data_IF_703643052073
#
_entry.id   IF_703643052073
#
_cell.length_a   1.000
_cell.length_b   1.000
_cell.length_c   1.000
_cell.angle_alpha   90.00
_cell.angle_beta   90.00
_cell.angle_gamma   90.00
#
_symmetry.space_group_name_H-M   'P 1'
#
loop_
_entity.id
_entity.type
_entity.pdbx_description
1 polymer ?
#
# COMPACT_ATOMS: atom_id res chain seq x y z
N UNK A 1 10.70 -34.76 7.03
CA UNK A 1 10.06 -33.79 7.84
C UNK A 1 10.06 -32.69 6.98
N UNK A 2 8.52 -32.59 7.30
CA UNK A 2 7.69 -30.83 6.57
C UNK A 2 8.86 -29.93 6.81
N UNK A 3 9.71 -28.97 6.12
CA UNK A 3 10.00 -27.76 6.35
C UNK A 3 8.66 -26.37 7.07
N UNK A 4 8.62 -25.80 7.60
CA UNK A 4 7.84 -24.79 8.36
C UNK A 4 7.90 -24.04 7.24
N UNK A 5 8.23 -23.55 6.24
CA UNK A 5 7.89 -22.77 4.96
C UNK A 5 6.99 -23.93 3.95
N UNK A 6 6.48 -25.25 4.43
CA UNK A 6 5.81 -25.99 2.98
C UNK A 6 4.32 -25.93 3.96
N UNK A 7 4.12 -25.22 4.99
CA UNK A 7 2.58 -25.21 5.50
C UNK A 7 1.96 -23.88 4.33
N UNK A 8 0.87 -25.37 4.13
CA UNK A 8 -0.20 -24.41 2.92
C UNK A 8 -0.31 -23.20 2.94
N UNK A 9 -1.22 -22.73 4.46
CA UNK A 9 -1.69 -21.44 4.59
C UNK A 9 -0.74 -20.45 4.82
N UNK A 10 0.81 -20.42 5.02
CA UNK A 10 1.89 -19.89 4.61
C UNK A 10 2.32 -19.58 3.58
N UNK A 11 1.94 -20.97 2.32
CA UNK A 11 2.51 -20.42 0.90
C UNK A 11 1.22 -19.47 0.47
N UNK A 12 -0.05 -20.05 0.99
CA UNK A 12 -1.46 -19.14 0.49
C UNK A 12 -1.33 -18.20 0.52
N UNK A 13 -0.78 -17.37 1.57
CA UNK A 13 -0.72 -15.87 2.07
C UNK A 13 0.75 -15.14 1.32
N UNK A 14 1.78 -15.91 1.34
CA UNK A 14 2.65 -15.25 0.27
C UNK A 14 2.56 -15.56 -1.05
N UNK A 15 1.46 -16.22 -1.58
CA UNK A 15 1.17 -16.13 -2.63
C UNK A 15 0.37 -14.83 -3.13
N UNK A 16 -0.84 -14.66 -2.19
CA UNK A 16 -1.81 -13.90 -2.05
C UNK A 16 -1.23 -12.23 -2.13
N UNK A 17 0.45 -11.36 -1.45
CA UNK A 17 0.91 -11.14 -1.66
C UNK A 17 1.79 -10.82 -3.27
N UNK A 18 1.80 -11.75 -3.88
CA UNK A 18 2.35 -11.71 -5.10
C UNK A 18 1.09 -11.62 -5.77
N UNK A 19 -0.01 -12.17 -5.96
CA UNK A 19 -1.53 -11.30 -6.18
C UNK A 19 -1.77 -10.19 -6.20
N UNK A 20 -1.74 -9.47 -5.35
CA UNK A 20 -1.97 -8.45 -4.75
C UNK A 20 -0.76 -7.25 -5.64
N UNK A 21 0.60 -8.01 -5.62
CA UNK A 21 1.48 -6.95 -5.85
C UNK A 21 1.32 -6.64 -7.69
N UNK A 22 0.90 -8.09 -8.57
CA UNK A 22 0.58 -8.01 -9.73
C UNK A 22 -0.89 -7.46 -10.34
N UNK A 23 -1.48 -6.98 -9.18
CA UNK A 23 -3.23 -6.92 -9.51
C UNK A 23 -2.52 -5.26 -9.60
N UNK A 24 -2.34 -4.87 -7.91
CA UNK A 24 -1.48 -3.36 -8.19
C UNK A 24 -0.62 -2.68 -9.21
N UNK A 25 0.03 -3.33 -9.24
CA UNK A 25 1.26 -3.13 -10.85
C UNK A 25 0.31 -2.99 -11.99
N UNK A 26 -0.85 -3.69 -12.30
CA UNK A 26 -1.76 -3.53 -13.46
C UNK A 26 -2.52 -2.35 -13.49
N UNK A 27 -2.97 -1.99 -12.07
CA UNK A 27 -3.86 -0.91 -12.10
C UNK A 27 -2.95 0.58 -12.53
N UNK A 28 -1.79 0.54 -11.52
CA UNK A 28 -1.02 1.36 -10.80
C UNK A 28 -0.24 2.17 -12.51
N UNK A 29 0.09 0.86 -13.21
CA UNK A 29 0.58 1.30 -14.43
C UNK A 29 -0.66 2.05 -15.38
N UNK A 30 -1.44 1.10 -15.91
CA UNK A 30 -3.13 1.88 -16.23
C UNK A 30 -3.14 2.85 -15.73
N UNK A 31 -3.65 3.38 -14.48
CA UNK A 31 -3.36 5.08 -14.55
C UNK A 31 -2.50 5.70 -14.69
N UNK A 32 -1.05 5.57 -14.76
CA UNK A 32 -0.24 6.10 -15.04
C UNK A 32 -0.43 6.57 -16.58
N UNK A 33 -0.35 5.22 -17.41
CA UNK A 33 -0.55 5.57 -18.80
C UNK A 33 -1.87 6.47 -19.12
N UNK A 34 -3.33 6.15 -18.05
CA UNK A 34 -4.20 7.03 -18.90
C UNK A 34 -3.78 8.78 -18.33
N UNK A 35 -3.05 9.13 -17.04
CA UNK A 35 -2.88 10.00 -16.53
C UNK A 35 -1.82 11.13 -17.53
N UNK A 36 -1.08 10.00 -18.24
CA UNK A 36 0.15 10.92 -19.24
C UNK A 36 -0.26 10.82 -20.55
N UNK A 37 -1.25 10.14 -21.03
CA UNK A 37 -1.78 9.73 -22.29
C UNK A 37 -2.78 10.87 -22.57
N UNK A 38 -4.04 10.87 -22.02
CA UNK A 38 -5.05 11.79 -22.07
C UNK A 38 -4.55 12.80 -21.59
N UNK A 39 -4.26 14.16 -22.60
CA UNK A 39 -4.36 15.40 -22.72
C UNK A 39 -4.93 16.41 -21.27
N UNK A 40 -6.29 16.19 -21.62
CA UNK A 40 -6.91 17.09 -20.88
C UNK A 40 -7.01 16.43 -19.12
N UNK A 41 -6.88 15.39 -18.50
CA UNK A 41 -6.44 14.65 -17.49
C UNK A 41 -5.17 14.57 -16.63
N UNK A 42 -4.01 15.31 -17.96
CA UNK A 42 -3.07 15.62 -17.19
C UNK A 42 -2.91 16.86 -16.83
N UNK A 43 -3.87 17.93 -17.68
CA UNK A 43 -3.60 18.96 -17.24
C UNK A 43 -4.68 19.35 -15.99
N UNK A 44 -5.54 18.61 -16.33
CA UNK A 44 -6.36 18.30 -14.32
C UNK A 44 -5.75 18.18 -13.52
N UNK A 45 -4.66 17.31 -13.58
CA UNK A 45 -3.75 17.02 -12.59
C UNK A 45 -2.53 17.89 -12.12
N UNK A 46 -2.40 17.79 -13.29
CA UNK A 46 -0.96 19.05 -12.89
C UNK A 46 -1.45 20.87 -12.60
N UNK A 47 -2.31 20.87 -12.90
CA UNK A 47 -2.79 22.36 -12.70
C UNK A 47 -4.12 22.62 -12.10
N UNK A 48 -4.99 21.72 -11.85
CA UNK A 48 -5.95 22.62 -11.09
C UNK A 48 -5.34 22.24 -9.33
N UNK A 49 -6.11 23.05 -8.82
CA UNK A 49 -6.26 22.83 -6.85
C UNK A 49 -6.03 21.69 -7.06
N UNK A 50 -5.52 21.07 -5.69
CA UNK A 50 -5.32 19.87 -5.09
C UNK A 50 -5.33 18.59 -5.78
N UNK A 51 -5.66 18.84 -7.68
CA UNK A 51 -4.90 18.18 -9.05
C UNK A 51 -4.10 16.96 -8.45
N UNK A 52 -3.03 17.29 -7.92
CA UNK A 52 -1.76 16.51 -7.48
C UNK A 52 -1.82 15.90 -6.44
N UNK A 53 -3.25 15.14 -5.66
CA UNK A 53 -3.28 14.49 -5.29
C UNK A 53 -3.79 13.14 -5.61
N UNK A 54 -4.40 13.22 -7.22
CA UNK A 54 -4.47 12.10 -7.89
C UNK A 54 -3.03 11.59 -8.23
N UNK A 55 -1.45 12.25 -8.61
CA UNK A 55 -0.75 11.89 -8.97
C UNK A 55 -0.37 10.96 -7.56
N UNK A 56 -0.46 11.50 -6.51
CA UNK A 56 0.03 10.96 -5.12
C UNK A 56 -0.57 9.67 -4.73
N UNK A 57 -1.92 9.49 -5.19
CA UNK A 57 -3.00 8.54 -5.30
C UNK A 57 -1.94 7.26 -6.06
N UNK A 58 -1.97 7.69 -6.92
CA UNK A 58 -1.25 6.60 -8.07
C UNK A 58 0.05 6.70 -7.52
N UNK A 59 1.19 7.42 -7.29
CA UNK A 59 2.65 6.77 -6.62
C UNK A 59 2.61 5.94 -5.15
N UNK A 60 0.48 5.99 -4.34
CA UNK A 60 0.82 5.30 -3.52
C UNK A 60 0.23 3.55 -4.06
N UNK A 61 -0.38 3.90 -4.98
CA UNK A 61 -1.07 2.32 -4.81
C UNK A 61 0.74 1.77 -5.91
N UNK A 62 1.55 2.39 -6.56
CA UNK A 62 2.48 2.17 -7.12
C UNK A 62 3.26 1.22 -5.91
N UNK A 63 3.86 2.13 -4.99
CA UNK A 63 5.36 1.83 -3.96
C UNK A 63 4.74 1.17 -3.21
N UNK A 64 3.43 1.54 -2.51
CA UNK A 64 2.72 0.33 -1.56
C UNK A 64 2.05 -0.74 -1.93
N UNK A 65 1.59 -0.84 -3.00
CA UNK A 65 0.70 -1.56 -3.48
C UNK A 65 1.20 -2.81 -4.37
N UNK A 66 2.37 -2.41 -5.53
CA UNK A 66 3.07 -3.05 -6.08
C UNK A 66 4.50 -3.42 -5.56
N UNK A 67 4.79 -2.44 -5.12
CA UNK A 67 6.77 -2.67 -5.16
C UNK A 67 6.57 -3.04 -3.61
N UNK A 68 6.30 -2.81 -2.81
CA UNK A 68 6.31 -3.06 -1.20
C UNK A 68 5.66 -4.56 -1.02
N UNK A 69 4.27 -4.67 -2.00
CA UNK A 69 3.96 -6.48 -1.88
C UNK A 69 4.83 -7.07 -2.63
N UNK A 70 5.67 -6.77 -3.47
CA UNK A 70 6.86 -7.82 -4.27
C UNK A 70 7.96 -7.79 -2.81
N UNK A 71 7.81 -7.18 -2.23
CA UNK A 71 8.96 -7.00 -1.12
C UNK A 71 8.66 -7.69 -0.04
N UNK A 72 7.23 -7.68 0.70
CA UNK A 72 6.71 -8.67 1.60
C UNK A 72 6.75 -10.14 1.30
N UNK A 73 6.04 -10.47 -0.13
CA UNK A 73 6.59 -11.30 -0.56
C UNK A 73 7.66 -12.30 -0.54
N UNK A 74 8.70 -11.60 -1.19
CA UNK A 74 10.16 -11.84 -1.37
C UNK A 74 10.85 -11.96 0.42
N UNK A 75 10.26 -11.49 1.13
CA UNK A 75 10.89 -11.02 2.09
C UNK A 75 10.34 -12.73 3.29
N UNK A 76 8.97 -12.66 3.13
CA UNK A 76 8.31 -14.06 3.73
C UNK A 76 8.93 -14.82 2.78
N UNK A 77 8.69 -15.15 1.99
CA UNK A 77 10.24 -16.14 1.26
C UNK A 77 11.20 -16.63 1.89
N UNK A 78 12.09 -16.10 1.90
CA UNK A 78 13.43 -15.90 1.92
C UNK A 78 13.93 -15.78 3.39
N UNK A 79 13.35 -14.77 4.04
CA UNK A 79 13.79 -15.31 6.01
C UNK A 79 13.75 -16.43 6.38
N UNK A 80 12.33 -17.03 6.39
CA UNK A 80 12.53 -18.43 7.10
C UNK A 80 13.54 -19.23 6.60
N UNK A 81 14.11 -19.58 5.29
CA UNK A 81 14.80 -20.43 5.15
C UNK A 81 16.30 -19.99 4.94
N UNK A 82 16.40 -18.51 5.04
CA UNK A 82 17.82 -18.12 5.51
C UNK A 82 17.86 -18.24 7.21
N UNK A 83 17.52 -18.28 7.63
CA UNK A 83 17.27 -18.65 9.10
C UNK A 83 17.23 -20.19 9.30
N UNK A 84 16.33 -20.86 9.06
CA UNK A 84 15.86 -21.83 8.99
C UNK A 84 14.73 -22.14 9.86
N UNK A 85 14.38 -21.43 9.93
CA UNK A 85 13.21 -21.37 11.16
C UNK A 85 11.69 -21.03 10.57
N UNK A 86 10.89 -21.52 11.29
CA UNK A 86 9.45 -20.83 10.84
C UNK A 86 9.35 -20.01 11.24
N UNK A 87 8.76 -18.44 10.41
CA UNK A 87 7.97 -17.18 10.86
C UNK A 87 7.51 -17.61 11.73
N UNK A 88 7.65 -16.34 12.59
CA UNK A 88 7.42 -15.99 14.37
C UNK A 88 5.59 -16.10 14.48
N UNK A 89 4.62 -15.74 13.90
CA UNK A 89 3.60 -15.65 13.64
C UNK A 89 2.88 -15.80 12.27
N UNK A 90 2.49 -16.97 11.99
CA UNK A 90 1.28 -16.92 11.09
C UNK A 90 0.15 -15.75 10.73
N UNK A 91 -0.23 -15.77 12.07
CA UNK A 91 -1.62 -15.19 12.55
C UNK A 91 -0.97 -13.58 12.34
N UNK A 92 0.08 -13.09 12.53
CA UNK A 92 0.71 -11.54 12.36
C UNK A 92 0.74 -11.75 10.59
N UNK A 93 1.15 -12.90 10.00
CA UNK A 93 0.98 -12.48 8.67
C UNK A 93 -0.24 -12.05 7.87
N UNK A 94 -1.10 -12.99 8.31
CA UNK A 94 -2.48 -12.55 8.13
C UNK A 94 -3.20 -11.17 8.21
N UNK A 95 -3.11 -10.92 9.52
CA UNK A 95 -3.17 -9.50 9.99
C UNK A 95 -2.33 -8.36 9.11
N UNK A 96 -1.35 -8.50 9.19
CA UNK A 96 -0.40 -7.49 8.17
C UNK A 96 -1.07 -7.70 6.34
N UNK A 97 -1.81 -8.75 5.84
CA UNK A 97 -1.72 -8.00 5.01
C UNK A 97 -2.99 -7.95 4.51
N UNK A 98 -3.84 -8.43 5.59
CA UNK A 98 -5.55 -6.97 5.24
C UNK A 98 -4.99 -6.08 5.66
N UNK A 99 -4.71 -5.54 6.96
CA UNK A 99 -4.57 -4.77 7.68
C UNK A 99 -4.20 -3.12 6.12
N UNK A 100 -2.94 -4.07 6.02
CA UNK A 100 -1.96 -3.15 5.02
C UNK A 100 -3.03 -3.07 3.14
N UNK A 101 -3.85 -3.79 3.04
CA UNK A 101 -4.69 -3.59 1.99
C UNK A 101 -5.98 -2.88 1.98
N UNK A 102 -6.51 -2.96 3.71
CA UNK A 102 -7.11 -2.26 3.35
C UNK A 102 -7.17 -0.54 3.91
N UNK A 103 -6.00 -0.57 4.36
CA UNK A 103 -5.01 0.94 4.81
C UNK A 103 -4.92 1.34 3.48
N UNK A 104 -4.61 1.09 2.38
CA UNK A 104 -4.21 1.16 0.80
C UNK A 104 -5.12 1.58 0.30
N UNK A 105 -6.30 0.77 -0.14
CA UNK A 105 -7.30 0.93 -0.56
C UNK A 105 -8.22 2.17 -0.14
N UNK A 106 -8.27 2.83 1.05
CA UNK A 106 -8.56 3.57 1.34
C UNK A 106 -8.06 4.68 0.94
N UNK A 107 -6.70 5.13 1.86
CA UNK A 107 -5.68 5.92 1.14
C UNK A 107 -5.90 6.43 -0.56
N UNK A 108 -5.97 5.55 -1.41
CA UNK A 108 -5.63 5.80 -2.43
C UNK A 108 -7.65 6.42 -3.08
N UNK A 109 -8.35 5.87 -2.72
CA UNK A 109 -9.90 6.18 -2.49
C UNK A 109 -9.90 7.64 -1.98
N UNK A 110 -9.52 8.05 -1.11
CA UNK A 110 -9.38 9.35 -0.40
C UNK A 110 -8.70 10.33 -0.75
N UNK A 111 -7.35 9.89 -1.56
CA UNK A 111 -6.31 11.11 -2.09
C UNK A 111 -7.25 11.46 -3.50
N UNK A 112 -7.70 10.32 -3.96
CA UNK A 112 -8.30 10.42 -5.76
C UNK A 112 -9.78 11.61 -5.14
N UNK A 113 -10.68 11.01 -4.35
CA UNK A 113 -11.84 11.91 -3.79
C UNK A 113 -11.42 13.22 -3.65
N UNK A 114 -10.62 13.34 -2.89
CA UNK A 114 -10.15 14.68 -2.29
C UNK A 114 -9.40 15.93 -3.71
N UNK A 115 -8.66 15.23 -4.86
CA UNK A 115 -8.13 15.67 -5.68
C UNK A 115 -8.93 15.82 -6.66
N UNK A 116 -10.23 14.91 -6.93
CA UNK A 116 -11.51 15.36 -7.96
C UNK A 116 -12.04 16.43 -7.40
N UNK A 117 -12.97 16.17 -6.20
CA UNK A 117 -13.49 17.28 -5.26
C UNK A 117 -12.68 18.64 -5.41
N UNK A 118 -11.78 18.88 -4.99
CA UNK A 118 -11.07 20.15 -5.14
C UNK A 118 -10.30 20.12 -6.55
N UNK A 119 -10.25 19.83 -7.33
CA UNK A 119 -10.17 20.26 -8.85
C UNK A 119 -11.20 20.68 -9.23
N UNK A 120 -12.40 20.10 -9.77
CA UNK A 120 -13.50 20.65 -9.90
C UNK A 120 -13.74 21.95 -8.94
N UNK A 121 -14.40 21.82 -7.86
CA UNK A 121 -14.81 23.10 -6.80
C UNK A 121 -13.99 24.07 -6.90
N UNK A 122 -12.45 23.96 -7.08
CA UNK A 122 -11.36 25.40 -7.72
C UNK A 122 -11.98 25.74 -9.23
N UNK A 123 -13.04 25.71 -9.75
CA UNK A 123 -13.37 26.17 -11.06
C UNK A 123 -14.42 27.65 -10.64
N UNK A 124 -15.25 27.53 -9.38
CA UNK A 124 -16.40 28.38 -8.87
C UNK A 124 -16.40 28.80 -7.80
N UNK A 125 -15.00 28.18 -6.40
CA UNK A 125 -14.91 28.98 -5.73
C UNK A 125 -13.64 29.21 -5.75
N UNK A 126 -13.92 30.22 -4.48
CA UNK A 126 -12.49 30.53 -3.68
C UNK A 126 -11.54 29.77 -2.86
N UNK A 127 -10.11 29.63 -3.03
CA UNK A 127 -9.59 29.23 -2.76
C UNK A 127 -9.38 28.22 -1.34
N UNK A 128 -9.89 29.39 -0.03
CA UNK A 128 -10.11 29.22 0.76
C UNK A 128 -11.62 28.29 1.09
N UNK A 129 -12.31 28.36 0.53
CA UNK A 129 -13.45 27.48 0.36
C UNK A 129 -13.49 26.24 0.09
N UNK A 130 -12.70 25.69 -1.10
CA UNK A 130 -12.13 24.41 -1.19
C UNK A 130 -11.16 23.82 -0.43
N UNK A 131 -10.46 24.41 0.12
CA UNK A 131 -9.62 24.33 1.18
C UNK A 131 -10.29 23.17 2.25
N UNK A 132 -11.40 23.92 3.10
CA UNK A 132 -12.45 23.82 3.84
C UNK A 132 -13.04 22.36 3.68
N UNK A 133 -13.75 22.08 2.51
CA UNK A 133 -14.20 21.37 1.64
C UNK A 133 -13.26 20.03 1.66
N UNK A 134 -12.00 20.24 1.46
CA UNK A 134 -11.29 19.11 0.92
C UNK A 134 -10.81 18.40 2.04
N UNK A 135 -10.26 19.57 3.43
CA UNK A 135 -9.51 19.03 4.78
C UNK A 135 -10.03 17.51 5.32
N UNK A 136 -11.72 17.44 4.90
CA UNK A 136 -12.36 16.50 6.02
C UNK A 136 -11.76 15.14 5.06
N UNK A 137 -11.80 14.84 3.77
CA UNK A 137 -10.91 14.11 3.01
C UNK A 137 -9.67 13.57 3.18
N UNK A 138 -8.56 14.88 3.55
CA UNK A 138 -7.89 14.32 3.60
C UNK A 138 -7.12 14.06 5.34
N UNK A 139 -7.91 14.41 6.10
CA UNK A 139 -8.21 13.70 7.46
C UNK A 139 -8.50 12.21 7.60
N UNK A 140 -9.65 11.69 6.56
CA UNK A 140 -9.81 10.45 6.30
C UNK A 140 -8.40 9.75 6.09
N UNK A 141 -8.20 10.50 4.50
CA UNK A 141 -6.97 9.90 4.13
C UNK A 141 -6.00 9.40 4.98
N UNK A 142 -5.56 10.12 6.15
CA UNK A 142 -4.61 9.84 7.16
C UNK A 142 -4.59 9.02 8.05
N UNK A 143 -6.06 8.79 8.66
CA UNK A 143 -6.54 7.50 9.43
C UNK A 143 -5.96 6.22 8.35
N UNK A 144 -6.45 6.11 7.38
CA UNK A 144 -6.25 5.11 6.27
C UNK A 144 -4.46 4.78 5.97
N UNK A 145 -4.14 5.99 5.98
CA UNK A 145 -2.03 5.91 5.92
C UNK A 145 -2.10 5.34 7.57
N UNK A 146 -2.22 5.62 8.77
CA UNK A 146 -1.85 5.53 9.99
C UNK A 146 -2.37 3.56 10.07
N UNK A 147 -3.04 3.22 8.96
CA UNK A 147 -3.81 2.04 9.18
C UNK A 147 -2.27 0.76 8.13
N UNK A 148 -2.18 1.64 7.43
CA UNK A 148 -0.68 1.40 6.73
C UNK A 148 0.81 1.15 7.40
N UNK A 149 0.75 2.21 8.32
CA UNK A 149 2.06 2.47 9.06
C UNK A 149 1.94 1.19 10.12
N UNK A 150 0.66 0.99 10.68
CA UNK A 150 0.69 -0.21 11.30
C UNK A 150 1.21 -1.60 10.49
N UNK A 151 0.22 -1.67 9.75
CA UNK A 151 0.59 -2.74 8.82
C UNK A 151 1.97 -3.37 9.01
N UNK A 152 3.07 -2.17 8.62
CA UNK A 152 4.09 -2.21 8.56
C UNK A 152 4.74 -2.81 9.91
N UNK A 153 4.90 -1.91 10.66
CA UNK A 153 5.22 -2.07 12.24
C UNK A 153 4.75 -3.44 12.35
N UNK A 154 3.89 -4.01 11.81
CA UNK A 154 3.09 -5.24 12.41
C UNK A 154 4.50 -6.64 11.67
N UNK A 155 4.46 -6.25 10.13
CA UNK A 155 5.35 -6.91 9.62
C UNK A 155 6.86 -6.60 10.35
N UNK A 156 7.62 -5.78 10.36
CA UNK A 156 8.37 -5.61 11.04
C UNK A 156 9.30 -6.15 11.96
N UNK A 157 7.85 -6.20 13.07
CA UNK A 157 8.33 -7.13 14.05
C UNK A 157 8.18 -8.26 14.50
N UNK A 158 7.30 -9.08 13.09
CA UNK A 158 6.90 -10.26 12.96
C UNK A 158 8.88 -11.13 12.62
N UNK A 159 9.14 -10.05 11.43
CA UNK A 159 10.30 -10.32 10.58
C UNK A 159 11.53 -10.66 11.98
N UNK A 160 11.30 -9.25 12.66
CA UNK A 160 12.35 -9.18 13.51
C UNK A 160 12.59 -10.22 14.37
N UNK A 161 11.84 -10.79 15.33
CA UNK A 161 11.27 -11.95 15.51
C UNK A 161 11.73 -13.42 14.93
N UNK A 162 11.47 -13.35 14.03
CA UNK A 162 11.98 -14.28 13.11
C UNK A 162 13.49 -14.40 13.39
N UNK A 163 13.75 -13.50 13.20
CA UNK A 163 15.49 -13.06 12.82
C UNK A 163 16.01 -12.97 13.98
N UNK A 164 15.44 -12.95 15.07
CA UNK A 164 16.01 -12.55 16.72
C UNK A 164 16.70 -14.08 17.09
N UNK A 165 18.34 -14.19 17.26
CA UNK A 165 18.46 -15.53 18.19
C UNK A 165 18.89 -16.21 16.72
N UNK A 166 19.26 -16.16 15.80
CA UNK A 166 19.08 -16.86 14.57
C UNK A 166 21.14 -17.82 14.60
N UNK A 167 21.69 -16.91 15.88
CA UNK A 167 22.97 -17.31 15.64
C UNK A 167 23.39 -17.88 17.25
N UNK A 168 22.70 -18.03 17.98
CA UNK A 168 22.58 -18.91 19.79
C UNK A 168 23.43 -19.79 19.67
N UNK A 169 22.95 -20.87 18.70
CA UNK A 169 23.54 -22.06 18.89
C UNK A 169 24.56 -22.82 17.54
N UNK A 170 25.96 -21.89 17.32
CA UNK A 170 26.88 -22.32 17.00
C UNK A 170 28.03 -22.91 17.51
#
# INVERSE_FOLDING_TARGET
MRQPWEEEEYIKYTLWFIFACVIYSIIGFSWGALMGGIHDFRHFVDHRMFGKLIVRAHTHINLLGWVEMAIFAAVYYVVPRLVKRPIYSLKLVKVHFWTHNFGLLGMVVFFSTAGVIGGIASQTMTPADVEILVRPWLAVMGIFGSIVLLANCIWAYNIFKTCAGWRKNW
#
